data_IF_388149032514
#
_entry.id   IF_388149032514
#
_cell.length_a   1.000
_cell.length_b   1.000
_cell.length_c   1.000
_cell.angle_alpha   90.00
_cell.angle_beta   90.00
_cell.angle_gamma   90.00
#
_symmetry.space_group_name_H-M   'P 1'
#
loop_
_entity.id
_entity.type
_entity.pdbx_description
1 polymer ?
#
# COMPACT_ATOMS: atom_id res chain seq x y z
N UNK A 1 5.15 14.62 17.45
CA UNK A 1 6.25 15.84 17.25
C UNK A 1 5.59 16.98 16.80
N UNK A 2 4.19 17.56 16.79
CA UNK A 2 4.32 18.80 16.69
C UNK A 2 4.05 19.65 18.21
N UNK A 3 3.67 18.45 19.19
CA UNK A 3 3.39 18.94 20.80
C UNK A 3 5.14 19.12 21.53
N UNK A 4 5.66 18.29 20.43
CA UNK A 4 7.42 18.39 21.16
C UNK A 4 8.33 19.67 20.22
N UNK A 5 7.72 20.12 19.26
CA UNK A 5 8.39 21.20 18.62
C UNK A 5 7.42 22.82 19.44
N UNK A 6 6.31 22.87 19.42
CA UNK A 6 5.87 23.08 19.83
C UNK A 6 6.01 24.03 21.43
N UNK A 7 6.31 23.46 22.13
CA UNK A 7 6.38 23.37 23.31
C UNK A 7 8.03 23.44 23.98
N UNK A 8 8.11 24.78 23.74
CA UNK A 8 9.86 25.03 24.48
C UNK A 8 9.92 24.93 25.69
N UNK A 9 9.16 25.38 26.52
CA UNK A 9 8.89 25.18 28.27
C UNK A 9 8.81 23.65 28.24
N UNK A 10 8.96 23.10 29.49
CA UNK A 10 8.33 22.03 30.67
C UNK A 10 7.38 22.03 30.51
N UNK A 11 6.61 20.47 29.82
CA UNK A 11 5.12 20.34 30.16
C UNK A 11 4.76 18.47 30.52
N UNK A 12 3.47 18.99 31.19
CA UNK A 12 2.67 17.65 31.55
C UNK A 12 2.66 16.94 30.68
N UNK A 13 2.91 15.69 30.68
CA UNK A 13 2.44 14.32 30.03
C UNK A 13 2.00 13.06 30.17
N UNK A 14 1.19 12.44 29.55
CA UNK A 14 0.64 10.84 30.30
C UNK A 14 1.73 9.88 29.64
N UNK A 15 2.48 9.53 30.32
CA UNK A 15 3.37 8.45 29.52
C UNK A 15 3.03 7.24 29.90
N UNK A 16 2.82 6.20 28.99
CA UNK A 16 3.17 4.40 29.38
C UNK A 16 4.11 3.87 30.00
N UNK A 17 3.49 3.25 30.84
CA UNK A 17 4.06 2.76 31.76
C UNK A 17 4.57 0.89 31.42
N UNK A 18 2.95 0.50 31.50
CA UNK A 18 2.58 -0.31 31.36
C UNK A 18 1.34 -0.77 30.26
N UNK A 19 1.27 -1.90 29.41
CA UNK A 19 0.00 -2.19 28.81
C UNK A 19 -1.28 -1.49 29.66
N UNK A 20 -2.09 -0.61 29.42
CA UNK A 20 -3.55 0.27 29.98
C UNK A 20 -3.00 1.22 31.63
N UNK A 21 -1.09 0.79 31.89
CA UNK A 21 -0.79 2.10 33.28
C UNK A 21 -0.08 2.58 32.40
N UNK A 22 -0.83 4.19 32.51
CA UNK A 22 -0.68 5.49 32.23
C UNK A 22 -0.21 6.27 33.48
N UNK A 23 0.96 6.94 33.51
CA UNK A 23 1.59 7.84 34.74
C UNK A 23 1.92 9.65 34.29
N UNK A 24 1.76 10.50 35.08
CA UNK A 24 1.98 11.79 35.02
C UNK A 24 3.25 11.29 35.02
N UNK A 25 4.15 12.77 34.24
CA UNK A 25 5.65 13.28 34.07
C UNK A 25 5.53 14.31 33.48
N UNK A 26 6.30 15.19 33.78
CA UNK A 26 6.74 17.12 33.32
C UNK A 26 8.28 16.13 32.82
N UNK A 27 7.93 16.84 31.22
CA UNK A 27 9.22 16.38 29.96
C UNK A 27 10.07 17.16 30.22
N UNK A 28 11.00 17.76 30.22
CA UNK A 28 11.72 18.97 29.98
C UNK A 28 11.95 19.18 28.22
N UNK A 29 12.26 20.32 27.98
CA UNK A 29 12.47 20.34 26.91
C UNK A 29 13.46 19.35 25.91
N UNK A 30 12.95 18.73 25.20
CA UNK A 30 13.13 17.45 24.26
C UNK A 30 13.94 18.23 23.00
N UNK A 31 15.16 17.66 23.06
CA UNK A 31 16.05 17.88 21.90
C UNK A 31 16.36 16.84 20.96
N UNK A 32 15.99 15.53 21.37
CA UNK A 32 16.43 14.45 20.99
C UNK A 32 15.32 13.45 21.09
N UNK A 33 14.93 12.60 20.02
CA UNK A 33 14.64 11.23 20.45
C UNK A 33 14.87 10.14 19.88
N UNK A 34 14.56 9.20 20.45
CA UNK A 34 15.22 7.51 20.46
C UNK A 34 13.61 7.11 19.82
N UNK A 35 13.82 6.15 18.76
CA UNK A 35 13.26 5.55 17.49
C UNK A 35 13.97 4.01 17.28
N UNK A 36 12.68 3.21 17.38
CA UNK A 36 12.83 1.88 17.06
C UNK A 36 13.09 1.65 15.60
N UNK A 37 13.95 1.06 15.24
CA UNK A 37 14.68 0.19 14.09
C UNK A 37 14.27 -0.66 13.27
N UNK A 38 14.11 -1.13 14.46
CA UNK A 38 13.28 -2.98 14.42
C UNK A 38 14.73 -3.45 14.50
N UNK A 39 14.78 -4.86 14.71
CA UNK A 39 15.76 -5.79 14.70
C UNK A 39 16.45 -5.51 15.83
N UNK A 40 15.96 -5.62 17.10
CA UNK A 40 16.23 -4.40 17.80
C UNK A 40 17.20 -3.87 18.38
N UNK A 41 17.19 -2.93 17.35
CA UNK A 41 17.84 -1.80 17.70
C UNK A 41 16.72 -0.62 17.73
N UNK A 42 18.01 0.69 18.55
CA UNK A 42 16.95 1.64 18.76
C UNK A 42 18.39 2.73 18.66
N UNK A 43 17.66 4.07 18.49
CA UNK A 43 18.93 4.96 17.83
C UNK A 43 18.02 6.33 18.50
N UNK A 44 19.40 7.19 18.64
CA UNK A 44 18.81 8.45 18.86
C UNK A 44 18.67 9.67 17.77
N UNK A 45 18.19 10.60 17.31
CA UNK A 45 17.77 11.46 16.50
C UNK A 45 17.35 12.72 17.23
N UNK A 46 18.19 13.97 16.38
CA UNK A 46 17.76 15.08 16.45
C UNK A 46 16.28 15.24 16.08
N UNK A 47 15.47 15.89 16.50
CA UNK A 47 14.03 16.26 16.15
C UNK A 47 14.01 16.35 14.48
N UNK A 48 14.97 17.17 13.91
CA UNK A 48 14.33 17.24 12.76
C UNK A 48 14.61 15.88 11.71
N UNK A 49 15.88 15.05 12.26
CA UNK A 49 16.07 14.75 11.18
C UNK A 49 15.41 13.20 11.80
N UNK A 50 14.66 13.57 13.05
CA UNK A 50 13.68 12.06 13.28
C UNK A 50 12.40 12.30 12.60
N UNK A 51 12.09 13.52 12.41
CA UNK A 51 10.65 13.88 11.59
C UNK A 51 11.17 13.43 9.75
N UNK A 52 12.21 13.61 9.30
CA UNK A 52 12.70 13.24 8.16
C UNK A 52 12.32 11.64 7.66
N UNK A 53 12.86 11.28 8.74
CA UNK A 53 12.96 9.47 8.80
C UNK A 53 11.62 8.93 8.61
N UNK A 54 10.66 9.74 9.76
CA UNK A 54 9.44 9.38 9.67
C UNK A 54 8.24 9.91 8.65
N UNK A 55 8.59 10.29 7.64
CA UNK A 55 8.06 11.05 6.68
C UNK A 55 8.73 10.28 5.54
N UNK A 56 9.67 9.94 5.29
CA UNK A 56 10.38 8.89 4.19
C UNK A 56 9.58 7.40 4.59
N UNK A 57 9.46 6.86 5.98
CA UNK A 57 8.91 5.76 5.76
C UNK A 57 7.27 5.76 5.80
N UNK A 58 6.56 6.78 6.24
CA UNK A 58 5.28 6.88 5.82
C UNK A 58 5.42 7.16 3.98
N UNK A 59 6.16 7.57 3.71
CA UNK A 59 6.35 7.37 1.90
C UNK A 59 6.34 6.66 1.59
N UNK A 60 7.30 5.59 2.11
CA UNK A 60 7.84 4.77 1.75
C UNK A 60 6.41 3.52 1.71
N UNK A 61 6.03 3.41 3.22
CA UNK A 61 4.67 2.88 3.44
C UNK A 61 3.61 3.23 2.26
N UNK A 62 2.89 4.05 1.78
CA UNK A 62 2.13 4.28 1.34
C UNK A 62 2.40 4.11 -0.29
N UNK A 63 4.07 3.86 -0.67
CA UNK A 63 4.12 3.88 -2.09
C UNK A 63 4.05 2.16 -2.00
N UNK A 64 4.34 1.58 -0.98
CA UNK A 64 3.54 -0.03 -0.87
C UNK A 64 2.29 -0.15 -1.19
N UNK A 65 1.54 0.38 -0.22
CA UNK A 65 0.43 -0.02 -0.33
C UNK A 65 -0.51 0.41 -1.61
N UNK A 66 -0.16 1.67 -2.36
CA UNK A 66 -0.30 1.68 -3.78
C UNK A 66 -0.02 0.67 -5.03
N UNK A 67 1.03 0.36 -4.50
CA UNK A 67 1.27 -0.78 -5.25
C UNK A 67 1.51 -2.17 -5.34
N UNK A 68 0.62 -2.49 -4.26
CA UNK A 68 -0.50 -3.68 -3.81
C UNK A 68 -1.68 -3.47 -4.20
N UNK A 69 -2.39 -1.83 -4.11
CA UNK A 69 -3.74 -1.80 -5.14
C UNK A 69 -3.43 -1.67 -6.14
N UNK A 70 -2.06 -1.65 -7.31
CA UNK A 70 -1.91 -1.35 -8.36
C UNK A 70 -1.89 -2.93 -9.02
N UNK A 71 -1.16 -4.33 -8.19
CA UNK A 71 -1.33 -5.61 -8.05
C UNK A 71 -2.85 -6.07 -8.40
N UNK A 72 -3.62 -5.79 -7.29
CA UNK A 72 -5.04 -6.21 -7.31
C UNK A 72 -5.82 -5.25 -9.08
N UNK A 73 -5.65 -4.64 -9.09
CA UNK A 73 -6.33 -3.49 -10.48
C UNK A 73 -5.96 -4.27 -11.87
N UNK A 74 -4.55 -4.38 -11.39
CA UNK A 74 -3.69 -5.68 -13.27
C UNK A 74 -4.27 -6.57 -12.88
N UNK A 75 -4.57 -7.74 -11.56
CA UNK A 75 -4.68 -8.98 -11.78
C UNK A 75 -5.88 -8.84 -12.48
N UNK A 76 -7.09 -8.20 -12.20
CA UNK A 76 -8.51 -8.26 -12.04
C UNK A 76 -8.62 -7.81 -14.23
N UNK A 77 -7.87 -6.87 -14.44
CA UNK A 77 -7.49 -6.49 -16.20
C UNK A 77 -7.26 -7.80 -16.86
N UNK A 78 -6.35 -8.89 -16.31
CA UNK A 78 -5.77 -9.95 -16.81
C UNK A 78 -6.63 -10.75 -17.13
N UNK A 79 -7.44 -11.26 -15.68
CA UNK A 79 -8.87 -11.82 -16.14
C UNK A 79 -9.74 -11.33 -17.14
N UNK A 80 -10.31 -9.91 -17.36
CA UNK A 80 -11.09 -9.36 -18.04
C UNK A 80 -10.32 -9.46 -19.73
N UNK A 81 -9.36 -9.74 -19.91
CA UNK A 81 -8.09 -9.77 -21.05
C UNK A 81 -8.65 -11.82 -21.47
N UNK A 82 -8.27 -12.63 -20.59
CA UNK A 82 -8.20 -13.59 -20.67
C UNK A 82 -9.89 -14.25 -21.20
N UNK A 83 -11.07 -13.75 -20.38
CA UNK A 83 -12.11 -13.88 -21.06
C UNK A 83 -12.56 -13.55 -22.44
N UNK A 84 -12.11 -12.13 -22.53
CA UNK A 84 -12.06 -11.44 -23.65
C UNK A 84 -11.36 -12.75 -25.16
N UNK A 85 -9.83 -13.02 -24.77
CA UNK A 85 -9.86 -14.05 -25.18
C UNK A 85 -10.60 -15.03 -25.71
N UNK A 86 -11.12 -15.82 -24.92
CA UNK A 86 -12.02 -16.94 -24.92
C UNK A 86 -13.13 -16.57 -25.37
N UNK A 87 -13.50 -15.82 -25.43
CA UNK A 87 -14.96 -15.43 -26.13
C UNK A 87 -14.53 -15.04 -27.46
N UNK A 88 -13.61 -14.52 -28.00
CA UNK A 88 -13.20 -14.25 -29.52
C UNK A 88 -12.91 -15.39 -30.53
N UNK A 89 -12.09 -16.05 -29.43
CA UNK A 89 -12.20 -17.61 -29.90
C UNK A 89 -12.80 -18.76 -30.25
N UNK A 90 -14.05 -18.57 -29.52
CA UNK A 90 -14.98 -19.36 -30.02
C UNK A 90 -15.91 -18.63 -30.83
N UNK A 91 -16.36 -17.23 -30.87
CA UNK A 91 -16.63 -16.46 -31.86
C UNK A 91 -16.08 -17.05 -33.34
N UNK A 92 -14.61 -16.88 -33.24
CA UNK A 92 -14.28 -17.04 -34.41
C UNK A 92 -14.31 -18.72 -34.97
N UNK A 93 -14.31 -19.57 -34.20
CA UNK A 93 -14.99 -20.98 -34.35
C UNK A 93 -16.26 -21.31 -35.05
N UNK A 94 -17.07 -20.45 -34.36
CA UNK A 94 -18.78 -20.06 -34.89
C UNK A 94 -18.69 -19.88 -36.28
N UNK A 95 -17.91 -18.33 -36.67
CA UNK A 95 -18.13 -18.08 -38.09
C UNK A 95 -17.54 -18.73 -38.76
N UNK A 96 -15.90 -19.80 -38.66
CA UNK A 96 -15.62 -20.43 -39.38
C UNK A 96 -16.49 -21.99 -39.63
N UNK A 97 -17.50 -22.36 -38.80
CA UNK A 97 -18.41 -23.22 -39.29
C UNK A 97 -19.57 -23.28 -39.30
N UNK A 98 -19.91 -21.52 -39.28
CA UNK A 98 -21.12 -21.13 -40.33
C UNK A 98 -21.14 -21.15 -41.75
N UNK A 99 -19.11 -20.59 -41.91
CA UNK A 99 -19.06 -20.59 -43.19
C UNK A 99 -18.73 -21.95 -43.99
N UNK A 100 -18.49 -23.16 -43.13
CA UNK A 100 -18.63 -24.44 -44.08
C UNK A 100 -19.49 -24.78 -44.26
N UNK A 101 -20.79 -24.52 -43.55
CA UNK A 101 -22.19 -24.92 -43.92
C UNK A 101 -22.30 -24.55 -44.96
N UNK A 102 -22.07 -22.75 -44.73
CA UNK A 102 -22.60 -22.36 -46.15
C UNK A 102 -22.28 -22.55 -47.38
N UNK A 103 -20.78 -23.23 -47.65
CA UNK A 103 -20.46 -23.46 -48.78
C UNK A 103 -20.81 -25.18 -48.94
N UNK A 104 -20.88 -25.98 -48.40
CA UNK A 104 -21.76 -27.10 -48.57
C UNK A 104 -23.10 -27.08 -48.74
N UNK A 105 -23.84 -26.45 -48.78
CA UNK A 105 -24.97 -26.13 -49.18
C UNK A 105 -25.31 -25.45 -50.61
N UNK A 106 -23.51 -24.85 -50.82
CA UNK A 106 -23.70 -24.48 -52.21
C UNK A 106 -23.31 -25.35 -53.48
N UNK A 107 -22.74 -26.34 -52.72
CA UNK A 107 -22.30 -27.61 -53.54
C UNK A 107 -22.91 -28.69 -54.10
N UNK A 108 -24.06 -28.50 -53.00
CA UNK A 108 -25.59 -29.84 -52.87
C UNK A 108 -26.37 -29.13 -53.93
N UNK A 109 -26.47 -27.79 -54.18
CA UNK A 109 -27.28 -27.36 -55.66
C UNK A 109 -26.94 -27.29 -56.79
#
# INVERSE_FOLDING_TARGET
FRILQEKSQPFETTYLVSEEVYTKAVVPKPEKVSIWLGANVMVEYELEKAKELLEKNRGSVQKAIKALQAVDELTSELAFVKDQITTTEVNIAHVHNYGVKKRQQKTAA
#
